data_IF_279749486602
#
_entry.id   IF_279749486602
#
_cell.length_a   1.000
_cell.length_b   1.000
_cell.length_c   1.000
_cell.angle_alpha   90.00
_cell.angle_beta   90.00
_cell.angle_gamma   90.00
#
_symmetry.space_group_name_H-M   'P 1'
#
loop_
_entity.id
_entity.type
_entity.pdbx_description
1 polymer ?
#
# COMPACT_ATOMS: atom_id res chain seq x y z
N UNK A 1 64.34 16.77 -19.51
CA UNK A 1 63.81 15.50 -19.74
C UNK A 1 63.46 14.66 -18.35
N UNK A 2 62.30 14.03 -18.96
CA UNK A 2 61.30 12.70 -18.30
C UNK A 2 60.16 13.38 -18.00
N UNK A 3 59.06 12.78 -18.88
CA UNK A 3 58.14 12.57 -18.19
C UNK A 3 57.55 11.38 -17.44
N UNK A 4 56.53 11.93 -16.17
CA UNK A 4 56.01 10.86 -16.05
C UNK A 4 54.40 10.27 -16.23
N UNK A 5 54.21 9.81 -16.47
CA UNK A 5 52.53 8.97 -17.15
C UNK A 5 51.73 8.83 -16.46
N UNK A 6 50.46 9.55 -16.77
CA UNK A 6 48.93 9.13 -16.36
C UNK A 6 48.21 8.20 -16.44
N UNK A 7 48.18 7.06 -15.52
CA UNK A 7 47.67 5.61 -15.66
C UNK A 7 45.72 6.07 -15.44
N UNK A 8 45.52 5.11 -16.09
CA UNK A 8 44.09 5.29 -16.94
C UNK A 8 43.18 4.81 -15.36
N UNK A 9 41.98 5.73 -15.43
CA UNK A 9 41.42 5.98 -14.53
C UNK A 9 40.43 4.37 -14.24
N UNK A 10 40.34 4.00 -13.20
CA UNK A 10 39.57 2.83 -12.67
C UNK A 10 38.29 3.16 -12.68
N UNK A 11 37.81 2.24 -13.22
CA UNK A 11 36.05 2.70 -13.36
C UNK A 11 35.43 2.53 -11.71
N UNK A 12 34.35 3.84 -11.64
CA UNK A 12 33.62 3.94 -10.13
C UNK A 12 32.43 2.51 -10.19
N UNK A 13 33.15 1.58 -9.59
CA UNK A 13 32.23 0.76 -9.03
C UNK A 13 30.68 1.59 -8.72
N UNK A 14 29.64 1.15 -8.91
CA UNK A 14 28.52 1.99 -8.34
C UNK A 14 27.64 1.59 -7.09
N UNK A 15 28.66 2.04 -6.15
CA UNK A 15 28.23 1.80 -4.82
C UNK A 15 26.61 2.73 -4.04
N UNK A 16 25.62 2.01 -4.69
CA UNK A 16 24.43 2.66 -4.56
C UNK A 16 24.48 2.98 -2.90
N UNK A 17 24.73 3.96 -2.43
CA UNK A 17 24.81 4.91 -1.31
C UNK A 17 23.38 5.23 -1.07
N UNK A 18 23.16 3.88 -0.24
CA UNK A 18 21.80 3.14 0.50
C UNK A 18 21.44 4.65 1.94
N UNK A 19 20.49 6.11 1.05
CA UNK A 19 20.82 6.99 2.46
C UNK A 19 19.90 6.32 3.69
N UNK A 20 20.75 7.08 4.83
CA UNK A 20 20.35 6.28 6.41
C UNK A 20 19.43 6.29 6.57
N UNK A 21 18.07 6.42 5.98
CA UNK A 21 16.75 6.32 6.48
C UNK A 21 15.99 5.50 5.32
N UNK A 22 16.10 4.38 4.94
CA UNK A 22 15.66 3.49 4.13
C UNK A 22 15.93 2.31 4.90
N UNK A 23 15.05 1.20 5.61
CA UNK A 23 15.56 -0.28 6.39
C UNK A 23 16.05 -1.29 5.11
N UNK A 24 17.14 -1.28 5.01
CA UNK A 24 17.88 -2.49 4.11
C UNK A 24 16.88 -3.76 4.47
N UNK A 25 16.16 -3.93 3.31
CA UNK A 25 15.13 -5.41 3.70
C UNK A 25 13.67 -4.63 4.17
N UNK A 26 13.10 -3.36 4.37
CA UNK A 26 11.55 -2.84 4.00
C UNK A 26 10.72 -3.51 3.14
N UNK A 27 9.70 -4.39 3.12
CA UNK A 27 9.00 -5.06 2.43
C UNK A 27 7.80 -4.24 2.39
N UNK A 28 7.10 -4.11 1.16
CA UNK A 28 5.33 -3.95 1.17
C UNK A 28 4.72 -4.85 1.00
N UNK A 29 3.82 -4.31 1.50
CA UNK A 29 2.66 -5.84 1.91
C UNK A 29 0.94 -4.92 2.37
N UNK A 30 -0.04 -5.50 1.16
CA UNK A 30 -1.31 -5.30 2.21
C UNK A 30 -1.48 -5.94 3.18
N UNK A 31 -2.01 -4.81 4.00
CA UNK A 31 -2.25 -5.53 6.01
C UNK A 31 -4.24 -4.84 5.80
N UNK A 32 -4.69 -5.74 6.67
CA UNK A 32 -5.79 -5.17 7.03
C UNK A 32 -5.55 -4.65 8.23
N UNK A 33 -6.08 -3.19 8.55
CA UNK A 33 -5.86 -2.55 9.53
C UNK A 33 -7.64 -1.91 10.23
N UNK A 34 -8.13 -2.27 11.37
CA UNK A 34 -9.29 -2.33 11.63
C UNK A 34 -10.76 -2.64 10.13
N UNK A 35 -10.62 -3.53 10.09
CA UNK A 35 -11.27 -4.15 8.67
C UNK A 35 -11.25 -3.55 7.45
N UNK A 36 -10.19 -2.07 7.18
CA UNK A 36 -9.42 -2.03 6.06
C UNK A 36 -8.36 -2.23 5.22
N UNK A 37 -8.20 -2.61 4.06
CA UNK A 37 -7.06 -3.14 3.48
C UNK A 37 -6.57 -1.77 3.06
N UNK A 38 -5.22 -1.65 3.60
CA UNK A 38 -3.96 -0.79 2.92
C UNK A 38 -3.05 -1.12 3.23
N UNK A 39 -1.86 -0.65 2.06
CA UNK A 39 -0.24 -0.72 1.87
C UNK A 39 0.15 -0.63 2.87
N UNK A 40 1.02 -1.33 3.45
CA UNK A 40 1.76 -0.86 4.61
C UNK A 40 3.24 -1.34 3.69
N UNK A 41 4.56 -0.51 4.85
CA UNK A 41 5.82 -1.09 4.71
C UNK A 41 5.91 -1.82 6.08
N UNK A 42 6.60 -2.87 6.07
CA UNK A 42 7.26 -3.67 7.46
C UNK A 42 8.56 -3.69 7.51
N UNK A 43 9.43 -2.84 8.31
CA UNK A 43 10.84 -3.20 8.22
C UNK A 43 11.25 -4.44 8.98
N UNK A 44 12.06 -5.57 8.80
CA UNK A 44 11.99 -6.61 9.39
C UNK A 44 12.59 -6.16 11.00
N UNK A 45 13.12 -5.03 11.26
CA UNK A 45 14.05 -4.89 12.39
C UNK A 45 13.19 -4.65 13.14
N UNK A 46 11.65 -4.05 13.47
CA UNK A 46 10.64 -3.95 13.94
C UNK A 46 10.05 -5.09 14.59
N UNK A 47 10.41 -5.82 15.87
CA UNK A 47 10.35 -6.73 16.81
C UNK A 47 8.82 -6.90 16.82
N UNK A 48 7.81 -7.77 16.39
CA UNK A 48 6.56 -7.76 16.50
C UNK A 48 6.26 -8.84 17.92
N UNK A 49 6.83 -8.24 18.88
CA UNK A 49 6.80 -8.23 20.48
C UNK A 49 5.17 -7.70 20.93
N UNK A 50 4.35 -8.85 21.11
CA UNK A 50 2.86 -8.94 20.90
C UNK A 50 2.48 -7.98 22.15
N UNK A 51 3.12 -7.35 23.01
CA UNK A 51 3.17 -6.60 23.97
C UNK A 51 3.48 -5.31 23.86
N UNK A 52 3.56 -4.69 22.39
CA UNK A 52 3.25 -3.19 22.04
C UNK A 52 3.36 -2.93 20.84
N UNK A 53 2.29 -1.54 20.57
CA UNK A 53 2.00 -0.91 19.03
C UNK A 53 2.76 -1.42 18.11
N UNK A 54 2.94 -1.63 16.99
CA UNK A 54 3.83 -1.35 16.01
C UNK A 54 3.64 -0.50 14.87
N UNK A 55 4.58 0.57 15.00
CA UNK A 55 4.38 1.75 14.23
C UNK A 55 4.53 1.15 12.48
N UNK A 56 3.71 0.97 11.70
CA UNK A 56 3.70 1.34 10.15
C UNK A 56 3.25 2.19 9.84
N UNK A 57 3.86 2.09 8.64
CA UNK A 57 3.61 3.23 7.50
C UNK A 57 2.81 3.19 6.76
N UNK A 58 1.95 3.72 6.34
CA UNK A 58 0.20 3.82 5.88
C UNK A 58 0.41 4.64 4.44
N UNK A 59 0.19 3.83 3.53
CA UNK A 59 0.19 4.15 2.09
C UNK A 59 -1.56 4.39 1.61
N UNK A 60 -1.48 5.55 1.19
CA UNK A 60 -3.41 5.60 0.69
C UNK A 60 -3.49 5.63 -0.65
N UNK A 61 -4.08 5.13 -1.31
CA UNK A 61 -3.92 5.35 -3.12
C UNK A 61 -5.01 6.57 -3.16
N UNK A 62 -3.98 6.99 -4.11
CA UNK A 62 -4.06 8.79 -4.45
C UNK A 62 -4.89 8.14 -5.90
N UNK A 63 -3.97 7.53 -6.68
CA UNK A 63 -4.58 7.51 -8.00
C UNK A 63 -4.09 6.27 -8.81
N UNK A 64 -4.54 5.66 -9.66
CA UNK A 64 -4.50 4.14 -10.91
C UNK A 64 -3.47 2.86 -10.01
N UNK A 65 -2.20 3.54 -9.78
CA UNK A 65 -1.30 3.05 -9.31
C UNK A 65 -0.70 3.25 -8.24
N UNK A 66 -0.80 4.89 -7.81
CA UNK A 66 -0.07 5.52 -7.23
C UNK A 66 -1.10 5.70 -5.85
N UNK A 67 0.20 4.89 -4.61
CA UNK A 67 -0.14 5.42 -3.57
C UNK A 67 0.96 6.35 -2.84
N UNK A 68 0.64 7.52 -2.10
CA UNK A 68 1.00 8.46 -1.31
C UNK A 68 1.04 7.86 0.20
N UNK A 69 2.29 8.42 0.76
CA UNK A 69 2.86 8.32 1.86
C UNK A 69 1.61 9.14 3.26
N UNK A 70 0.86 8.24 3.78
CA UNK A 70 -0.10 8.87 4.71
C UNK A 70 0.05 9.61 5.79
N UNK A 71 1.05 8.86 6.39
CA UNK A 71 1.16 8.63 7.78
C UNK A 71 1.57 7.36 8.38
N UNK A 72 2.86 7.57 9.53
CA UNK A 72 3.21 6.19 10.42
C UNK A 72 2.19 6.38 11.58
N UNK A 73 1.52 5.08 11.20
CA UNK A 73 0.37 4.45 12.86
C UNK A 73 0.59 3.15 13.53
N UNK A 74 0.60 4.13 14.95
CA UNK A 74 1.11 2.56 15.75
C UNK A 74 -0.30 2.17 16.00
N UNK A 75 -0.16 0.63 15.65
CA UNK A 75 -1.08 -0.24 15.08
C UNK A 75 -0.63 -1.35 16.33
N UNK A 76 -1.60 -1.74 16.93
CA UNK A 76 -1.79 -2.86 17.45
C UNK A 76 -1.23 -4.51 16.84
N UNK A 77 -0.70 -4.99 17.13
CA UNK A 77 -0.53 -6.44 16.46
C UNK A 77 -2.02 -7.36 16.62
N UNK A 78 -2.69 -7.31 16.99
CA UNK A 78 -4.14 -7.72 16.87
C UNK A 78 -5.39 -7.50 15.54
N UNK A 79 -4.82 -5.90 15.78
CA UNK A 79 -5.49 -5.16 14.49
C UNK A 79 -4.98 -4.99 13.75
N UNK A 80 -3.77 -5.76 13.25
CA UNK A 80 -2.67 -5.90 11.61
C UNK A 80 -3.03 -7.47 11.96
N UNK A 81 -3.21 -7.44 10.16
CA UNK A 81 -3.44 -8.42 9.62
C UNK A 81 -2.75 -8.31 8.41
N UNK A 82 -1.90 -8.80 8.13
CA UNK A 82 -0.70 -8.92 6.92
C UNK A 82 -1.65 -9.96 5.98
N UNK A 83 -2.31 -9.17 4.95
CA UNK A 83 -2.76 -10.62 3.76
C UNK A 83 -1.79 -10.85 2.87
N UNK A 84 -0.92 -9.80 2.44
CA UNK A 84 -0.60 -10.33 1.19
C UNK A 84 1.09 -9.59 0.92
N UNK A 85 2.41 -10.14 1.05
CA UNK A 85 3.34 -9.25 0.94
C UNK A 85 3.72 -9.19 -0.72
N UNK A 86 4.05 -8.20 -0.92
CA UNK A 86 4.17 -7.56 -2.12
C UNK A 86 6.13 -8.05 -2.08
N UNK A 87 6.27 -8.21 -3.27
CA UNK A 87 7.85 -8.67 -3.91
C UNK A 87 7.92 -7.07 -4.65
N UNK A 88 9.18 -7.40 -4.00
CA UNK A 88 9.80 -5.86 -4.99
C UNK A 88 9.92 -5.23 -6.50
N UNK A 89 9.70 -6.72 -7.01
CA UNK A 89 9.53 -6.66 -8.90
C UNK A 89 8.33 -5.71 -9.14
N UNK A 90 7.51 -5.51 -8.38
CA UNK A 90 6.18 -4.98 -8.83
C UNK A 90 5.51 -4.12 -8.04
N UNK A 91 6.74 -3.62 -7.29
CA UNK A 91 6.64 -1.95 -6.58
C UNK A 91 7.44 -1.33 -6.19
N UNK A 92 7.56 -0.12 -6.87
CA UNK A 92 8.60 1.23 -6.98
C UNK A 92 8.51 2.07 -5.63
N UNK A 93 9.20 1.81 -4.92
CA UNK A 93 9.31 3.71 -4.12
C UNK A 93 10.17 4.37 -4.32
N UNK A 94 9.72 5.66 -4.36
CA UNK A 94 9.93 6.55 -4.51
C UNK A 94 10.23 7.45 -3.30
N UNK A 95 11.28 6.92 -2.29
CA UNK A 95 11.48 7.90 -1.32
C UNK A 95 11.76 9.29 -1.19
N UNK A 96 12.14 10.02 -2.59
CA UNK A 96 12.18 11.60 -1.93
C UNK A 96 10.63 12.23 -2.19
N UNK A 97 9.76 11.42 -3.14
CA UNK A 97 8.39 11.66 -2.89
C UNK A 97 7.15 11.12 -1.97
N UNK A 98 7.77 9.88 -1.42
CA UNK A 98 6.85 9.24 -0.32
C UNK A 98 5.32 8.22 -0.71
N UNK A 99 6.13 8.00 -2.51
CA UNK A 99 5.12 7.76 -2.94
C UNK A 99 5.35 5.93 -3.61
N UNK A 100 4.63 5.23 -3.64
CA UNK A 100 5.04 4.07 -3.85
C UNK A 100 4.06 4.07 -5.29
N UNK A 101 4.43 3.46 -6.48
CA UNK A 101 3.87 2.94 -7.36
C UNK A 101 3.44 1.43 -7.55
N UNK A 102 2.18 1.19 -7.77
CA UNK A 102 2.42 -0.55 -7.50
C UNK A 102 2.17 -0.55 -9.03
N UNK A 103 2.53 -2.24 -9.24
CA UNK A 103 2.36 -2.48 -10.54
C UNK A 103 0.64 -3.15 -10.78
N UNK A 104 0.49 -3.15 -12.05
CA UNK A 104 -1.62 -3.18 -12.56
C UNK A 104 -2.19 -4.15 -11.52
N UNK A 105 -1.22 -5.53 -11.77
CA UNK A 105 -1.86 -6.78 -11.05
C UNK A 105 -1.55 -6.47 -9.09
N UNK A 106 -1.10 -6.12 -9.09
CA UNK A 106 -1.26 -5.45 -7.19
C UNK A 106 -2.19 -5.02 -7.17
N UNK A 107 -2.73 -4.19 -7.94
CA UNK A 107 -4.13 -3.59 -7.56
C UNK A 107 -4.72 -4.24 -8.28
N UNK A 108 -4.97 -4.50 -8.81
CA UNK A 108 -6.11 -6.14 -9.60
C UNK A 108 -6.17 -6.38 -8.17
N UNK A 109 -5.35 -7.13 -7.18
CA UNK A 109 -5.21 -8.11 -6.16
C UNK A 109 -5.52 -7.36 -4.62
N UNK A 110 -5.36 -5.92 -4.69
CA UNK A 110 -5.96 -5.17 -3.86
C UNK A 110 -7.28 -5.15 -4.05
N UNK A 111 -7.67 -4.70 -4.77
CA UNK A 111 -9.06 -4.73 -5.09
C UNK A 111 -9.80 -5.69 -4.65
N UNK A 112 -9.24 -6.58 -5.19
CA UNK A 112 -9.86 -8.04 -5.04
C UNK A 112 -10.31 -8.54 -3.48
N UNK A 113 -9.29 -7.81 -2.82
CA UNK A 113 -9.23 -8.19 -1.42
C UNK A 113 -9.97 -7.07 -0.51
N UNK A 114 -10.26 -5.75 -1.18
CA UNK A 114 -10.95 -5.15 -0.09
C UNK A 114 -12.45 -5.15 -0.87
N UNK A 115 -12.57 -5.88 -2.03
CA UNK A 115 -14.33 -6.26 -1.98
C UNK A 115 -14.88 -7.05 -1.04
N UNK A 116 -14.02 -8.24 -0.93
CA UNK A 116 -13.98 -9.45 -0.30
C UNK A 116 -14.22 -9.03 1.68
N UNK A 117 -13.72 -7.94 1.88
CA UNK A 117 -13.41 -7.77 3.52
C UNK A 117 -14.94 -6.23 3.87
N UNK A 118 -15.61 -6.09 2.55
CA UNK A 118 -16.75 -5.26 2.82
C UNK A 118 -17.76 -6.39 2.79
N UNK A 119 -18.25 -6.73 4.17
CA UNK A 119 -19.41 -7.48 4.17
C UNK A 119 -20.58 -6.93 2.97
N UNK A 120 -21.13 -7.18 2.46
CA UNK A 120 -22.09 -6.61 1.00
C UNK A 120 -23.38 -5.87 2.12
N UNK A 121 -22.95 -5.12 2.77
CA UNK A 121 -24.35 -4.35 3.81
C UNK A 121 -25.04 -3.37 2.48
N UNK A 122 -26.01 -3.98 2.19
CA UNK A 122 -27.12 -3.20 1.71
C UNK A 122 -26.98 -2.43 0.13
N UNK A 123 -26.96 -3.74 -1.00
CA UNK A 123 -27.79 -3.53 -1.48
C UNK A 123 -29.49 -4.43 -1.06
N UNK A 124 -29.78 -3.09 -0.43
CA UNK A 124 -31.23 -3.18 -0.35
C UNK A 124 -32.14 -2.30 -1.08
N UNK A 125 -32.23 -3.03 -2.48
CA UNK A 125 -33.44 -2.75 -3.28
C UNK A 125 -34.13 -1.28 -2.99
N UNK A 126 -33.79 -0.65 -4.24
CA UNK A 126 -34.71 -0.21 -5.38
C UNK A 126 -36.21 -0.62 -4.81
N UNK A 127 -36.51 1.55 -5.58
CA UNK A 127 -37.74 1.85 -5.67
C UNK A 127 -39.10 0.96 -5.18
N UNK A 128 -39.53 2.06 -4.44
CA UNK A 128 -41.13 1.86 -3.98
C UNK A 128 -41.21 3.75 -4.56
N UNK A 129 -41.72 3.91 -5.50
CA UNK A 129 -42.47 4.97 -6.42
C UNK A 129 -44.09 4.67 -5.97
N UNK A 130 -44.01 5.63 -5.29
CA UNK A 130 -45.68 5.77 -4.74
C UNK A 130 -47.06 6.30 -5.87
N UNK A 131 -46.94 5.59 -6.73
CA UNK A 131 -47.91 5.79 -8.05
C UNK A 131 -48.16 4.62 -8.41
N UNK A 132 -49.40 3.98 -7.27
CA UNK A 132 -50.27 3.17 -7.87
C UNK A 132 -51.31 3.56 -7.10
N UNK A 133 -52.44 3.85 -7.87
CA UNK A 133 -53.77 4.07 -7.00
C UNK A 133 -54.65 4.56 -7.64
N UNK A 134 -54.98 4.84 -8.91
CA UNK A 134 -56.25 5.02 -9.57
C UNK A 134 -57.15 3.93 -9.99
N UNK A 135 -58.62 3.96 -9.01
CA UNK A 135 -59.35 3.52 -9.31
C UNK A 135 -60.28 4.07 -10.19
N UNK A 136 -60.71 3.69 -11.38
CA UNK A 136 -61.93 4.42 -12.26
C UNK A 136 -63.38 4.13 -11.09
N UNK A 137 -63.82 5.42 -11.31
CA UNK A 137 -65.46 4.91 -10.61
C UNK A 137 -66.09 6.03 -11.64
N UNK A 138 -66.50 5.20 -12.41
CA UNK A 138 -67.69 5.25 -13.36
C UNK A 138 -69.33 4.88 -11.99
N UNK A 139 -69.88 6.13 -11.70
CA UNK A 139 -71.51 6.43 -12.29
C UNK A 139 -71.94 7.44 -11.94
#
# INVERSE_FOLDING_TARGET
MSATICTPCNAPSMTTTTPAGSCPGASFAFATIKDAVHLVQVCPDTPLTGMTAVDVKVFRHDCVSVFRFAGTLAVHPADLRILEVLADEGTLYEEHTGTVFLAKENIERLRKMSRAVQPRSARRLSIRSPYSGYPHGLH
#
